data_IF_272985916446
#
_entry.id   IF_272985916446
#
_cell.length_a   1.000
_cell.length_b   1.000
_cell.length_c   1.000
_cell.angle_alpha   90.00
_cell.angle_beta   90.00
_cell.angle_gamma   90.00
#
_symmetry.space_group_name_H-M   'P 1'
#
loop_
_entity.id
_entity.type
_entity.pdbx_description
1 polymer ?
#
# COMPACT_ATOMS: atom_id res chain seq x y z
N UNK A 1 35.90 10.22 5.44
CA UNK A 1 35.24 10.15 4.33
C UNK A 1 34.34 8.96 3.60
N UNK A 2 35.17 7.74 4.36
CA UNK A 2 34.83 6.72 3.71
C UNK A 2 33.93 6.26 4.73
N UNK A 3 33.59 6.61 5.92
CA UNK A 3 32.35 6.18 6.62
C UNK A 3 30.81 7.10 6.10
N UNK A 4 30.96 7.93 5.53
CA UNK A 4 29.61 9.13 5.15
C UNK A 4 29.36 8.24 3.94
N UNK A 5 30.18 7.88 2.67
CA UNK A 5 29.73 7.31 1.65
C UNK A 5 29.14 6.01 1.89
N UNK A 6 29.94 4.74 3.08
CA UNK A 6 29.11 3.92 2.86
C UNK A 6 27.45 3.90 3.81
N UNK A 7 27.49 5.34 4.80
CA UNK A 7 26.39 5.44 5.34
C UNK A 7 24.83 5.89 4.55
N UNK A 8 25.05 6.94 3.24
CA UNK A 8 24.58 7.47 2.18
C UNK A 8 24.14 5.77 1.26
N UNK A 9 25.15 5.11 1.01
CA UNK A 9 24.74 3.79 0.16
C UNK A 9 23.58 3.60 0.90
N UNK A 10 23.94 2.45 2.40
CA UNK A 10 23.24 2.03 3.42
C UNK A 10 22.11 2.81 3.11
N UNK A 11 21.79 3.90 3.02
CA UNK A 11 20.26 4.49 3.33
C UNK A 11 19.73 4.67 1.99
N UNK A 12 20.34 4.88 1.09
CA UNK A 12 20.00 4.61 -0.18
C UNK A 12 18.99 2.87 -0.64
N UNK A 13 20.04 1.89 0.15
CA UNK A 13 20.05 0.80 -0.70
C UNK A 13 18.80 0.01 0.47
N UNK A 14 18.64 1.10 1.75
CA UNK A 14 17.16 0.73 2.61
C UNK A 14 16.13 1.19 1.99
N UNK A 15 15.96 2.51 1.47
CA UNK A 15 14.48 2.54 0.51
C UNK A 15 14.43 1.88 -0.69
N UNK A 16 15.66 1.31 -1.24
CA UNK A 16 15.28 0.48 -2.51
C UNK A 16 14.37 -0.67 -1.80
N UNK A 17 15.14 -1.49 -1.22
CA UNK A 17 14.51 -2.21 -0.35
C UNK A 17 12.98 -2.33 0.19
N UNK A 18 12.77 -1.45 0.54
CA UNK A 18 11.79 -0.49 1.25
C UNK A 18 10.87 -0.44 0.11
N UNK A 19 10.93 0.51 -1.09
CA UNK A 19 10.00 0.47 -2.09
C UNK A 19 9.90 -1.11 -2.89
N UNK A 20 10.64 -1.79 -3.02
CA UNK A 20 10.84 -2.99 -3.44
C UNK A 20 9.94 -4.00 -2.69
N UNK A 21 9.72 -4.02 -1.14
CA UNK A 21 9.25 -4.70 -0.62
C UNK A 21 7.52 -3.87 -0.61
N UNK A 22 7.08 -2.86 -0.52
CA UNK A 22 6.22 -2.67 -0.71
C UNK A 22 5.49 -3.01 -2.16
N UNK A 23 6.06 -2.98 -3.40
CA UNK A 23 5.78 -3.21 -4.51
C UNK A 23 5.18 -5.14 -4.31
N UNK A 24 5.95 -5.96 -3.65
CA UNK A 24 5.60 -7.16 -3.58
C UNK A 24 4.38 -7.35 -2.87
N UNK A 25 4.33 -6.31 -1.57
CA UNK A 25 3.06 -6.77 -0.69
C UNK A 25 2.35 -5.97 -1.46
N UNK A 26 1.81 -5.33 -2.38
CA UNK A 26 0.81 -4.36 -3.42
C UNK A 26 0.42 -6.04 -4.30
N UNK A 27 1.69 -6.30 -4.62
CA UNK A 27 1.24 -7.82 -6.09
C UNK A 27 0.22 -8.83 -5.11
N UNK A 28 1.06 -8.83 -4.09
CA UNK A 28 0.37 -9.69 -3.24
C UNK A 28 -1.13 -9.82 -2.63
N UNK A 29 -1.35 -8.24 -2.02
CA UNK A 29 -2.62 -7.72 -1.89
C UNK A 29 -3.59 -7.70 -2.71
N UNK A 30 -3.02 -6.93 -3.76
CA UNK A 30 -3.84 -5.85 -4.64
C UNK A 30 -5.59 -7.09 -4.97
N UNK A 31 -4.68 -8.47 -5.46
CA UNK A 31 -6.10 -9.50 -5.84
C UNK A 31 -6.50 -9.79 -4.51
N UNK A 32 -6.16 -10.16 -3.60
CA UNK A 32 -7.32 -10.67 -2.67
C UNK A 32 -7.85 -9.21 -2.08
N UNK A 33 -7.23 -8.08 -1.71
CA UNK A 33 -8.15 -6.81 -1.86
C UNK A 33 -9.23 -6.36 -2.63
N UNK A 34 -8.85 -6.71 -3.88
CA UNK A 34 -10.16 -6.25 -4.87
C UNK A 34 -11.26 -7.39 -4.88
N UNK A 35 -10.55 -8.72 -4.45
CA UNK A 35 -11.90 -10.07 -4.55
C UNK A 35 -12.80 -10.00 -3.00
N UNK A 36 -11.89 -8.99 -2.19
CA UNK A 36 -12.88 -8.58 -0.89
C UNK A 36 -13.41 -7.85 -1.43
N UNK A 37 -13.54 -6.08 -1.53
CA UNK A 37 -14.03 -5.40 -1.95
C UNK A 37 -14.93 -6.11 -2.91
N UNK A 38 -15.27 -6.65 -4.03
CA UNK A 38 -16.02 -7.34 -4.85
C UNK A 38 -17.01 -7.93 -4.18
N UNK A 39 -16.46 -8.60 -3.25
CA UNK A 39 -17.54 -9.68 -2.39
C UNK A 39 -18.57 -8.78 -1.50
N UNK A 40 -17.52 -7.83 -1.26
CA UNK A 40 -18.69 -6.25 0.05
C UNK A 40 -19.70 -6.30 -0.93
N UNK A 41 -19.54 -5.53 -2.04
CA UNK A 41 -20.01 -4.58 -2.91
C UNK A 41 -21.27 -6.01 -3.25
N UNK A 42 -21.18 -6.91 -4.06
CA UNK A 42 -22.12 -7.84 -4.06
C UNK A 42 -22.85 -8.31 -2.73
N UNK A 43 -22.29 -8.64 -1.76
CA UNK A 43 -23.25 -8.69 -0.35
C UNK A 43 -24.20 -7.30 -0.38
N UNK A 44 -23.75 -6.11 -0.48
CA UNK A 44 -24.30 -5.00 -0.04
C UNK A 44 -25.46 -4.58 -1.73
N UNK A 45 -25.29 -4.85 -2.63
CA UNK A 45 -26.45 -5.38 -3.47
C UNK A 45 -27.50 -6.33 -3.84
N UNK A 46 -26.97 -7.66 -3.31
CA UNK A 46 -27.95 -8.64 -3.05
C UNK A 46 -28.68 -8.74 -1.98
N UNK A 47 -27.86 -8.65 -0.75
CA UNK A 47 -28.44 -9.17 0.78
C UNK A 47 -29.29 -8.40 1.19
N UNK A 48 -30.09 -8.90 1.93
CA UNK A 48 -30.86 -7.72 3.07
C UNK A 48 -30.59 -7.81 4.10
N UNK A 49 -30.05 -7.11 4.55
CA UNK A 49 -28.90 -6.52 6.02
C UNK A 49 -29.90 -5.16 6.84
N UNK A 50 -29.65 -5.51 7.78
CA UNK A 50 -29.71 -4.08 8.55
C UNK A 50 -29.11 -2.78 8.54
N UNK A 51 -29.04 -1.74 8.81
CA UNK A 51 -28.83 -0.72 8.33
C UNK A 51 -27.32 -1.08 8.95
N UNK A 52 -27.09 -1.15 10.24
CA UNK A 52 -25.64 -1.46 11.52
C UNK A 52 -24.69 -2.45 10.55
N UNK A 53 -25.22 -3.32 9.96
CA UNK A 53 -24.63 -4.15 8.85
C UNK A 53 -23.95 -3.63 7.79
N UNK A 54 -25.11 -2.91 6.89
CA UNK A 54 -24.47 -2.22 6.05
C UNK A 54 -23.56 -0.88 6.06
N UNK A 55 -23.46 -0.39 7.66
CA UNK A 55 -22.28 0.43 7.85
C UNK A 55 -20.91 -0.24 8.54
N UNK A 56 -21.01 -1.67 8.45
CA UNK A 56 -19.97 -2.40 9.01
C UNK A 56 -19.00 -2.95 7.52
N UNK A 57 -19.93 -3.21 6.52
CA UNK A 57 -19.38 -3.46 4.93
C UNK A 57 -18.76 -2.48 4.33
N UNK A 58 -19.47 -0.96 4.62
CA UNK A 58 -18.98 0.31 4.15
C UNK A 58 -17.86 0.38 5.13
N UNK A 59 -17.39 0.29 6.19
CA UNK A 59 -16.42 0.62 7.15
C UNK A 59 -15.55 -0.20 6.26
N UNK A 60 -15.77 -1.91 5.77
CA UNK A 60 -14.41 -2.60 5.43
C UNK A 60 -14.25 -2.02 3.88
N UNK A 61 -14.84 -1.64 3.36
CA UNK A 61 -14.43 -1.23 2.30
C UNK A 61 -13.62 0.03 2.58
N UNK A 62 -14.04 0.98 3.63
CA UNK A 62 -12.95 1.89 3.46
C UNK A 62 -12.01 1.60 3.95
N UNK A 63 -11.70 0.95 4.94
CA UNK A 63 -10.13 0.22 5.56
C UNK A 63 -9.67 -0.37 4.03
N UNK A 64 -9.77 -0.94 3.56
CA UNK A 64 -9.37 -1.58 2.24
C UNK A 64 -8.93 -0.60 1.33
N UNK A 65 -9.12 0.37 0.62
CA UNK A 65 -9.32 2.03 0.53
C UNK A 65 -8.07 2.03 1.01
N UNK A 66 -8.03 2.88 2.20
CA UNK A 66 -6.67 3.09 3.13
C UNK A 66 -5.83 2.30 3.12
N UNK A 67 -5.66 1.12 3.40
CA UNK A 67 -4.18 0.13 2.88
C UNK A 67 -3.71 0.19 1.73
N UNK A 68 -4.85 0.19 0.65
CA UNK A 68 -4.42 0.37 -0.80
C UNK A 68 -3.52 2.02 -1.24
N UNK A 69 -3.88 2.63 -0.81
CA UNK A 69 -3.71 4.06 -0.69
C UNK A 69 -2.26 4.15 0.14
N UNK A 70 -2.77 3.89 1.30
CA UNK A 70 -1.16 3.56 2.46
C UNK A 70 0.14 3.35 1.67
N UNK A 71 0.14 1.74 0.95
CA UNK A 71 1.07 1.26 0.36
C UNK A 71 1.48 1.95 -1.13
N UNK A 72 0.84 2.60 -1.88
CA UNK A 72 1.19 3.48 -3.20
C UNK A 72 1.24 4.64 -2.48
N UNK A 73 1.21 5.52 -1.24
CA UNK A 73 2.09 6.27 -0.91
C UNK A 73 3.34 5.94 -0.26
N UNK A 74 3.27 4.87 0.67
CA UNK A 74 4.84 4.40 0.97
C UNK A 74 5.74 3.81 -0.59
N UNK A 75 5.49 3.41 -1.69
CA UNK A 75 6.05 3.30 -3.25
C UNK A 75 6.70 4.44 -3.56
N UNK A 76 5.60 5.21 -3.47
CA UNK A 76 5.63 6.88 -4.13
C UNK A 76 6.86 7.28 -3.11
N UNK A 77 6.98 7.28 -2.11
CA UNK A 77 7.71 7.86 -1.30
C UNK A 77 9.22 7.32 -1.40
N UNK A 78 9.07 6.19 -1.77
CA UNK A 78 10.48 5.54 -1.93
C UNK A 78 11.33 5.64 -3.06
N UNK A 79 9.85 6.10 -4.04
CA UNK A 79 10.55 6.43 -5.78
C UNK A 79 11.48 7.97 -5.34
N UNK A 80 10.61 9.06 -4.86
CA UNK A 80 11.37 10.23 -4.60
C UNK A 80 12.85 9.98 -4.27
N UNK A 81 12.76 9.46 -2.88
CA UNK A 81 13.37 9.16 -2.24
C UNK A 81 15.05 8.68 -3.12
N UNK A 82 14.82 7.51 -4.05
CA UNK A 82 15.32 7.22 -5.06
C UNK A 82 16.00 7.96 -6.16
N UNK A 83 15.31 8.78 -6.74
CA UNK A 83 15.16 10.23 -7.62
C UNK A 83 16.23 11.25 -7.10
N UNK A 84 15.98 11.49 -5.69
CA UNK A 84 16.84 12.99 -5.11
C UNK A 84 18.47 11.91 -4.99
N UNK A 85 18.63 11.00 -4.62
CA UNK A 85 19.91 10.55 -4.60
C UNK A 85 20.48 10.01 -5.85
N UNK A 86 19.98 9.58 -6.90
CA UNK A 86 20.33 9.30 -8.33
C UNK A 86 21.02 11.09 -9.51
N UNK A 87 20.12 11.62 -8.91
CA UNK A 87 20.65 13.16 -9.23
C UNK A 87 21.69 13.80 -8.47
N UNK A 88 22.39 13.27 -7.90
CA UNK A 88 23.79 13.69 -6.95
C UNK A 88 24.95 13.00 -7.87
#
# INVERSE_FOLDING_TARGET
MENLSKKVDNEVEKEVKKRHRAKIVKNLMDDTLAARSLYLVRCLETEEMSIERMLWYVSMLRAIRYLRDSIDSMIHQAELAEAACSND
#
